data_IF_313113936142
#
_entry.id   IF_313113936142
#
_cell.length_a   1.000
_cell.length_b   1.000
_cell.length_c   1.000
_cell.angle_alpha   90.00
_cell.angle_beta   90.00
_cell.angle_gamma   90.00
#
_symmetry.space_group_name_H-M   'P 1'
#
loop_
_entity.id
_entity.type
_entity.pdbx_description
1 polymer ?
#
# COMPACT_ATOMS: atom_id res chain seq x y z
N UNK A 1 16.91 -5.66 1.62
CA UNK A 1 17.08 -7.26 2.31
C UNK A 1 15.60 -6.30 3.60
N UNK A 2 14.88 -7.69 3.78
CA UNK A 2 14.07 -7.60 4.61
C UNK A 2 14.44 -8.44 5.86
N UNK A 3 15.11 -7.81 7.12
CA UNK A 3 15.23 -8.22 8.37
C UNK A 3 14.54 -8.53 9.37
N UNK A 4 14.69 -10.22 10.06
CA UNK A 4 13.64 -10.96 10.84
C UNK A 4 14.45 -10.66 12.23
N UNK A 5 15.46 -9.76 12.83
CA UNK A 5 15.84 -9.81 14.38
C UNK A 5 14.99 -8.57 15.12
N UNK A 6 15.92 -8.23 15.87
CA UNK A 6 15.89 -6.95 16.39
C UNK A 6 16.79 -5.99 16.13
N UNK A 7 16.24 -5.19 16.25
CA UNK A 7 17.30 -3.46 16.09
C UNK A 7 18.52 -3.39 16.06
N UNK A 8 18.78 -4.10 17.63
CA UNK A 8 20.17 -4.00 17.87
C UNK A 8 21.09 -4.88 16.85
N UNK A 9 20.59 -6.52 16.58
CA UNK A 9 21.19 -7.24 15.62
C UNK A 9 21.43 -6.78 14.09
N UNK A 10 20.25 -5.95 13.69
CA UNK A 10 20.71 -5.21 12.84
C UNK A 10 21.40 -3.80 12.52
N UNK A 11 21.10 -3.32 13.46
CA UNK A 11 23.04 -2.15 13.42
C UNK A 11 24.11 -2.77 13.51
N UNK A 12 24.15 -3.51 14.42
CA UNK A 12 25.68 -4.72 14.73
C UNK A 12 25.84 -5.06 13.16
N UNK A 13 25.29 -5.68 12.57
CA UNK A 13 25.78 -6.45 10.49
C UNK A 13 25.56 -5.02 9.96
N UNK A 14 24.92 -3.92 10.14
CA UNK A 14 25.21 -2.66 9.40
C UNK A 14 26.18 -1.99 9.66
N UNK A 15 26.94 -2.00 10.95
CA UNK A 15 28.28 -0.94 11.08
C UNK A 15 29.02 -2.02 11.80
N UNK A 16 28.92 -2.84 11.17
CA UNK A 16 30.23 -4.28 11.02
C UNK A 16 31.39 -3.58 9.99
N UNK A 17 32.88 -4.31 10.52
CA UNK A 17 33.78 -3.79 9.72
C UNK A 17 33.58 -4.24 8.03
N UNK A 18 33.16 -5.19 7.57
CA UNK A 18 32.42 -5.69 6.96
C UNK A 18 31.83 -4.74 5.44
N UNK A 19 31.00 -3.87 6.26
CA UNK A 19 29.62 -3.28 5.60
C UNK A 19 30.02 -1.87 4.97
N UNK A 20 30.70 -1.03 6.35
CA UNK A 20 30.78 0.12 6.33
C UNK A 20 32.01 0.46 5.41
N UNK A 21 31.65 1.90 4.31
CA UNK A 21 32.57 2.05 3.89
C UNK A 21 33.54 3.51 4.64
N UNK A 22 34.72 2.48 5.50
CA UNK A 22 35.71 3.09 6.16
C UNK A 22 36.96 3.47 5.65
N UNK A 23 36.58 3.33 4.41
CA UNK A 23 37.40 4.62 3.39
C UNK A 23 36.82 5.99 3.45
N UNK A 24 35.40 6.14 3.05
CA UNK A 24 35.05 7.22 2.82
C UNK A 24 34.86 8.10 4.26
N UNK A 25 34.74 7.17 5.74
CA UNK A 25 34.46 7.74 6.43
C UNK A 25 36.16 8.33 7.31
N UNK A 26 37.43 7.81 7.05
CA UNK A 26 38.33 7.87 7.52
C UNK A 26 38.48 9.46 6.37
N UNK A 27 38.27 9.16 5.47
CA UNK A 27 38.86 10.25 4.55
C UNK A 27 38.13 12.00 4.86
N UNK A 28 36.58 11.66 5.44
CA UNK A 28 35.94 12.82 6.01
C UNK A 28 36.49 13.31 7.02
N UNK A 29 37.20 12.68 8.13
CA UNK A 29 37.59 12.32 9.22
C UNK A 29 38.99 13.34 8.70
N UNK A 30 39.49 13.03 8.29
CA UNK A 30 40.89 13.87 7.74
C UNK A 30 40.71 15.02 7.27
N UNK A 31 39.93 14.87 6.16
CA UNK A 31 39.47 16.84 5.51
C UNK A 31 38.75 17.51 6.99
N UNK A 32 38.46 17.08 8.00
CA UNK A 32 38.21 17.70 9.30
C UNK A 32 38.99 18.15 9.68
N UNK A 33 40.12 17.40 10.23
CA UNK A 33 41.79 17.68 10.45
C UNK A 33 42.25 18.84 10.07
N UNK A 34 42.43 18.57 8.20
CA UNK A 34 43.24 19.45 7.68
C UNK A 34 42.40 20.59 7.81
N UNK A 35 41.14 20.89 8.03
CA UNK A 35 40.65 22.35 8.35
C UNK A 35 40.78 22.76 9.17
N UNK A 36 41.04 22.05 10.58
CA UNK A 36 41.85 22.90 11.62
C UNK A 36 40.42 23.40 12.63
N UNK A 37 39.01 23.80 12.24
CA UNK A 37 38.55 24.38 13.46
C UNK A 37 38.68 23.58 14.82
N UNK A 38 38.19 23.90 15.36
CA UNK A 38 37.74 22.83 16.68
C UNK A 38 36.49 22.23 16.56
N UNK A 39 35.68 22.63 15.65
CA UNK A 39 34.67 21.56 15.21
C UNK A 39 35.02 20.46 14.68
N UNK A 40 35.99 20.72 14.08
CA UNK A 40 36.54 20.04 12.47
C UNK A 40 37.02 18.87 12.99
N UNK A 41 38.26 19.18 14.12
CA UNK A 41 39.02 18.06 15.07
C UNK A 41 37.67 17.64 15.73
N UNK A 42 37.01 18.38 16.56
CA UNK A 42 35.79 17.31 16.92
C UNK A 42 35.04 16.00 16.80
N UNK A 43 34.89 16.32 15.55
CA UNK A 43 34.17 15.57 14.27
C UNK A 43 35.13 14.23 14.28
N UNK A 44 36.04 14.15 13.60
CA UNK A 44 37.45 13.77 13.61
C UNK A 44 37.73 12.78 14.78
N UNK A 45 37.83 13.59 16.16
CA UNK A 45 37.88 12.82 17.24
C UNK A 45 36.64 11.78 17.38
N UNK A 46 35.43 12.06 17.32
CA UNK A 46 34.10 11.61 17.21
C UNK A 46 34.46 10.43 16.26
N UNK A 47 34.77 10.30 15.23
CA UNK A 47 35.19 9.50 14.26
C UNK A 47 36.11 8.04 14.44
N UNK A 48 36.81 8.59 14.68
CA UNK A 48 38.06 7.76 15.62
C UNK A 48 37.80 7.07 16.11
N UNK A 49 37.14 7.45 17.62
CA UNK A 49 36.52 7.05 18.99
C UNK A 49 35.53 5.71 18.82
N UNK A 50 34.54 6.18 17.50
CA UNK A 50 33.59 5.41 17.24
C UNK A 50 34.04 3.82 16.40
N UNK A 51 35.23 4.17 15.30
CA UNK A 51 35.81 3.29 14.63
C UNK A 51 36.35 2.44 15.56
N UNK A 52 36.95 3.01 16.89
CA UNK A 52 37.75 2.09 18.14
C UNK A 52 36.48 1.21 18.71
N UNK A 53 35.34 1.39 18.91
CA UNK A 53 34.37 0.77 19.29
C UNK A 53 33.98 -0.80 18.64
N UNK A 54 33.37 -1.43 19.72
CA UNK A 54 33.37 -3.05 19.27
C UNK A 54 31.95 -3.13 18.33
N UNK A 55 31.49 -3.82 17.78
CA UNK A 55 30.16 -3.56 17.07
C UNK A 55 28.88 -3.56 17.74
N UNK A 56 28.97 -4.15 19.17
CA UNK A 56 27.97 -3.42 19.72
C UNK A 56 27.58 -2.62 20.64
N UNK A 57 29.10 -1.85 20.89
CA UNK A 57 29.09 -0.32 21.20
C UNK A 57 28.72 0.55 19.92
N UNK A 58 29.31 0.25 18.65
CA UNK A 58 28.83 1.12 17.78
C UNK A 58 27.52 1.44 17.50
N UNK A 59 26.58 0.34 17.39
CA UNK A 59 25.46 0.46 17.08
C UNK A 59 24.89 1.55 18.31
N UNK A 60 25.25 0.80 19.94
CA UNK A 60 24.75 1.68 20.63
C UNK A 60 24.66 2.94 20.63
N UNK A 61 25.82 3.77 20.09
CA UNK A 61 26.27 4.70 19.49
C UNK A 61 26.44 5.02 18.32
N UNK A 62 25.20 4.66 17.40
CA UNK A 62 24.80 5.21 16.31
C UNK A 62 24.62 6.38 15.54
N UNK A 63 23.88 7.09 16.76
CA UNK A 63 23.47 8.32 16.86
C UNK A 63 24.66 9.14 16.80
N UNK A 64 25.96 8.95 17.34
CA UNK A 64 27.17 9.50 17.74
C UNK A 64 27.75 9.71 16.36
N UNK A 65 27.91 8.42 15.43
CA UNK A 65 28.76 9.12 13.90
C UNK A 65 27.84 9.92 13.31
N UNK A 66 26.09 9.65 13.01
CA UNK A 66 25.01 9.92 12.17
C UNK A 66 25.21 11.80 12.64
N UNK A 67 25.90 12.02 13.59
CA UNK A 67 25.93 13.83 14.23
C UNK A 67 27.38 14.27 13.31
N UNK A 68 28.09 13.70 12.90
CA UNK A 68 28.85 13.94 12.64
C UNK A 68 29.24 14.52 10.60
N UNK A 69 27.64 14.42 10.11
CA UNK A 69 27.40 14.86 9.34
C UNK A 69 25.90 15.34 8.81
N UNK A 70 25.63 15.74 10.39
CA UNK A 70 24.08 16.36 10.33
C UNK A 70 24.20 17.56 11.00
N UNK A 71 22.78 18.57 10.82
CA UNK A 71 22.56 19.19 11.80
C UNK A 71 21.91 19.21 12.89
N UNK A 72 21.38 20.28 13.77
CA UNK A 72 20.86 20.19 14.23
C UNK A 72 18.97 19.52 14.51
N UNK A 73 18.48 19.90 13.14
CA UNK A 73 17.12 19.24 12.36
C UNK A 73 17.64 17.94 11.99
N UNK A 74 18.94 17.32 11.65
CA UNK A 74 18.98 16.00 11.25
C UNK A 74 18.98 15.86 9.63
N UNK A 75 19.50 17.27 9.29
CA UNK A 75 19.32 17.33 7.94
C UNK A 75 20.94 17.28 7.04
N UNK A 76 21.57 17.07 5.80
CA UNK A 76 23.07 16.63 5.81
C UNK A 76 23.50 18.11 5.74
N UNK A 77 24.68 18.07 6.10
CA UNK A 77 25.52 18.60 6.52
C UNK A 77 26.88 18.96 5.14
N UNK A 78 26.57 18.97 3.93
CA UNK A 78 27.74 18.95 3.06
C UNK A 78 28.41 19.94 3.13
N UNK A 79 27.81 21.41 2.81
CA UNK A 79 28.47 23.03 2.25
C UNK A 79 27.13 23.86 3.76
N UNK A 80 28.25 24.67 4.62
CA UNK A 80 28.15 25.24 5.44
C UNK A 80 28.89 26.19 5.34
N UNK A 81 29.36 27.33 5.47
CA UNK A 81 29.91 28.79 6.27
C UNK A 81 30.08 28.59 7.64
N UNK A 82 31.36 28.17 7.86
CA UNK A 82 31.90 27.88 9.19
C UNK A 82 31.18 26.92 9.64
N UNK A 83 30.71 25.75 9.06
CA UNK A 83 30.31 24.72 9.49
C UNK A 83 30.88 23.42 9.41
N UNK A 84 31.47 23.55 7.49
CA UNK A 84 32.01 22.56 7.25
C UNK A 84 33.52 23.21 6.03
N UNK A 85 34.21 22.20 5.91
CA UNK A 85 35.39 22.46 4.57
C UNK A 85 34.75 22.66 3.75
N UNK A 86 35.20 23.56 2.25
CA UNK A 86 34.53 24.05 1.49
C UNK A 86 34.84 23.46 -0.09
N UNK A 87 35.54 22.09 0.68
CA UNK A 87 36.07 21.24 -0.64
C UNK A 87 34.59 20.72 -1.25
N UNK A 88 34.75 20.80 -2.62
CA UNK A 88 33.69 19.63 -3.65
C UNK A 88 33.61 18.17 -2.92
N UNK A 89 35.10 17.45 -2.60
CA UNK A 89 35.01 16.39 -2.45
C UNK A 89 34.21 16.23 -0.67
N UNK A 90 34.57 16.58 -0.06
CA UNK A 90 34.11 16.81 1.58
C UNK A 90 32.11 17.02 1.38
N UNK A 91 32.14 17.93 0.62
CA UNK A 91 29.99 17.24 0.61
C UNK A 91 30.05 16.27 -0.42
N UNK A 92 30.20 15.42 -1.14
CA UNK A 92 30.11 14.43 -2.15
C UNK A 92 30.27 13.62 -0.81
N UNK A 93 31.70 13.19 -0.35
CA UNK A 93 31.33 12.17 0.96
C UNK A 93 30.51 11.93 2.02
N UNK A 94 30.10 13.55 2.68
CA UNK A 94 29.33 13.77 3.65
C UNK A 94 28.05 13.45 3.18
N UNK A 95 27.60 14.00 2.05
CA UNK A 95 26.07 13.29 1.50
C UNK A 95 26.09 11.94 1.13
N UNK A 96 26.99 10.92 0.99
CA UNK A 96 26.92 9.66 0.72
C UNK A 96 26.65 8.68 2.02
N UNK A 97 27.47 9.88 2.86
CA UNK A 97 27.36 8.80 4.55
C UNK A 97 26.06 9.29 5.50
N UNK A 98 25.46 10.93 4.92
CA UNK A 98 24.13 10.90 5.29
C UNK A 98 23.44 9.50 4.80
N UNK A 99 23.10 9.62 3.82
CA UNK A 99 22.29 9.17 2.82
C UNK A 99 22.44 7.88 3.77
N UNK A 100 23.40 7.20 3.50
CA UNK A 100 23.90 5.52 4.36
C UNK A 100 22.97 5.44 5.57
N UNK A 101 23.42 6.88 6.54
CA UNK A 101 23.14 6.17 7.81
C UNK A 101 21.63 7.00 7.91
N UNK A 102 20.50 7.82 6.86
CA UNK A 102 19.38 7.56 6.54
C UNK A 102 18.82 6.39 6.43
N UNK A 103 19.57 5.93 5.28
CA UNK A 103 18.64 4.33 4.71
C UNK A 103 18.98 3.85 6.53
N UNK A 104 19.72 3.48 7.29
CA UNK A 104 19.53 2.35 8.13
C UNK A 104 18.43 3.45 9.34
N UNK A 105 18.37 4.86 9.54
CA UNK A 105 17.89 5.17 10.38
C UNK A 105 16.10 5.02 9.91
N UNK A 106 15.83 4.78 8.68
CA UNK A 106 14.65 4.30 8.39
C UNK A 106 14.27 3.24 8.54
N UNK A 107 14.71 2.44 8.46
CA UNK A 107 14.86 1.13 8.69
C UNK A 107 14.64 0.68 10.06
N UNK A 108 14.94 1.22 10.89
CA UNK A 108 14.51 1.22 12.89
C UNK A 108 13.62 1.54 13.21
N UNK A 109 13.46 3.00 12.05
CA UNK A 109 11.71 3.63 12.40
C UNK A 109 11.29 2.60 12.60
N UNK A 110 10.97 1.99 10.96
CA UNK A 110 10.08 1.06 10.24
C UNK A 110 9.80 -0.25 11.63
N UNK A 111 11.13 -0.82 11.35
CA UNK A 111 11.00 -1.75 12.86
C UNK A 111 10.03 -1.08 13.92
N UNK A 112 10.45 -0.23 15.22
CA UNK A 112 9.83 0.47 15.80
C UNK A 112 8.26 0.47 15.60
N UNK A 113 8.20 1.29 14.81
CA UNK A 113 6.39 0.77 14.12
C UNK A 113 5.58 -0.51 13.87
N UNK A 114 6.44 -1.38 13.69
CA UNK A 114 5.98 -2.59 13.48
C UNK A 114 6.22 -3.25 14.86
N UNK A 115 7.20 -3.29 15.82
CA UNK A 115 6.81 -3.07 17.24
C UNK A 115 5.19 -3.15 18.21
N UNK A 116 5.51 -1.67 17.33
CA UNK A 116 4.21 -1.02 18.61
C UNK A 116 2.88 -1.44 18.00
N UNK A 117 2.70 -1.88 16.52
CA UNK A 117 1.81 -2.04 15.54
C UNK A 117 1.00 -3.54 16.02
N UNK A 118 2.08 -4.34 15.88
CA UNK A 118 2.07 -5.83 15.88
C UNK A 118 1.36 -6.45 17.49
N UNK A 119 1.57 -6.09 18.65
CA UNK A 119 0.56 -6.21 19.45
C UNK A 119 -0.92 -6.02 19.34
N UNK A 120 -1.28 -4.50 18.97
CA UNK A 120 -2.50 -4.61 18.84
C UNK A 120 -2.83 -5.05 17.68
N UNK A 121 -2.88 -5.74 16.73
CA UNK A 121 -2.58 -6.41 15.61
C UNK A 121 -3.06 -7.91 16.03
N UNK A 122 -2.07 -8.30 16.99
CA UNK A 122 -2.34 -10.11 17.53
C UNK A 122 -3.62 -9.84 18.56
N UNK A 123 -3.80 -8.40 19.32
CA UNK A 123 -5.14 -8.73 20.07
C UNK A 123 -6.31 -8.91 19.84
N UNK A 124 -6.33 -7.41 18.38
CA UNK A 124 -7.71 -7.94 17.70
C UNK A 124 -7.78 -9.49 16.96
N UNK A 125 -6.92 -10.18 16.32
CA UNK A 125 -7.15 -11.09 15.92
C UNK A 125 -7.15 -12.21 16.98
N UNK A 126 -7.11 -12.04 17.87
CA UNK A 126 -7.23 -13.26 18.82
C UNK A 126 -8.74 -12.81 19.40
N UNK A 127 -8.91 -11.43 19.86
CA UNK A 127 -10.66 -10.75 19.81
C UNK A 127 -11.28 -11.53 18.65
N UNK A 128 -11.06 -11.41 17.66
CA UNK A 128 -11.97 -11.74 16.47
C UNK A 128 -12.04 -13.02 16.31
N UNK A 129 -11.36 -14.12 16.37
CA UNK A 129 -11.53 -15.40 16.66
C UNK A 129 -12.35 -15.85 17.76
N UNK A 130 -11.92 -15.33 18.94
CA UNK A 130 -13.02 -15.40 20.33
C UNK A 130 -14.58 -15.14 20.00
N UNK A 131 -14.78 -13.99 19.65
CA UNK A 131 -16.06 -13.07 19.46
C UNK A 131 -16.85 -14.31 18.21
N UNK A 132 -16.32 -14.93 17.33
CA UNK A 132 -16.59 -15.87 16.16
C UNK A 132 -16.70 -16.95 17.05
N UNK A 133 -15.98 -17.76 17.83
CA UNK A 133 -16.58 -18.87 18.62
C UNK A 133 -18.07 -18.27 19.86
N UNK A 134 -17.92 -17.33 20.17
CA UNK A 134 -18.91 -17.29 20.72
C UNK A 134 -19.99 -17.40 20.32
N UNK A 135 -20.10 -16.40 19.11
CA UNK A 135 -20.93 -16.51 18.07
C UNK A 135 -21.77 -17.41 17.50
N UNK A 136 -20.86 -18.55 17.31
CA UNK A 136 -21.57 -20.15 16.95
C UNK A 136 -21.60 -20.47 18.18
N UNK A 137 -21.24 -20.71 19.29
CA UNK A 137 -21.45 -21.44 20.20
C UNK A 137 -23.06 -20.93 21.05
N UNK A 138 -23.77 -19.80 20.58
CA UNK A 138 -24.87 -19.16 20.94
C UNK A 138 -25.86 -19.52 19.94
N UNK A 139 -25.72 -19.82 18.48
CA UNK A 139 -26.13 -19.48 17.51
C UNK A 139 -26.46 -18.09 17.25
N UNK A 140 -25.66 -17.24 17.72
CA UNK A 140 -25.86 -15.72 16.84
C UNK A 140 -25.73 -15.52 15.66
N UNK A 141 -25.90 -14.65 15.04
CA UNK A 141 -25.83 -14.24 13.07
C UNK A 141 -25.83 -12.78 13.95
N UNK A 142 -24.50 -12.07 13.44
CA UNK A 142 -24.83 -10.15 12.98
C UNK A 142 -24.96 -10.42 11.96
N UNK A 143 -24.96 -8.78 11.21
CA UNK A 143 -25.50 -8.29 10.02
C UNK A 143 -24.52 -8.61 8.88
N UNK A 144 -23.54 -8.53 9.23
CA UNK A 144 -22.21 -8.96 8.16
C UNK A 144 -22.07 -10.33 8.17
N UNK A 145 -22.14 -11.47 9.27
CA UNK A 145 -22.52 -12.50 8.92
C UNK A 145 -23.53 -12.79 8.03
N UNK A 146 -24.98 -12.26 8.43
CA UNK A 146 -26.09 -12.84 7.43
C UNK A 146 -25.99 -12.25 5.78
N UNK A 147 -25.04 -11.45 5.78
CA UNK A 147 -24.79 -10.70 4.23
C UNK A 147 -23.90 -11.76 3.81
N UNK A 148 -22.56 -12.25 4.73
CA UNK A 148 -21.49 -13.59 4.36
C UNK A 148 -22.18 -14.71 3.52
N UNK A 149 -23.11 -15.11 4.70
CA UNK A 149 -23.88 -16.23 4.98
C UNK A 149 -24.51 -16.59 3.60
N UNK A 150 -25.81 -15.31 3.48
CA UNK A 150 -26.38 -15.30 2.65
C UNK A 150 -25.61 -15.64 0.79
N UNK A 151 -24.54 -14.87 1.30
CA UNK A 151 -23.58 -14.64 -0.27
C UNK A 151 -23.18 -16.38 -0.75
N UNK A 152 -22.84 -16.85 0.20
CA UNK A 152 -22.03 -18.19 -0.09
C UNK A 152 -22.72 -19.14 -0.23
N UNK A 153 -24.33 -18.89 0.65
CA UNK A 153 -25.73 -19.76 0.34
C UNK A 153 -25.55 -19.41 -1.11
N UNK A 154 -25.91 -18.55 -1.65
CA UNK A 154 -26.28 -17.99 -3.19
C UNK A 154 -25.53 -18.27 -4.08
N UNK A 155 -24.08 -18.70 -4.09
CA UNK A 155 -23.08 -19.09 -4.48
C UNK A 155 -23.01 -20.82 -4.69
N UNK A 156 -24.26 -21.00 -4.46
CA UNK A 156 -23.66 -22.85 -4.05
C UNK A 156 -25.05 -23.10 -5.23
N UNK A 157 -24.56 -23.63 -6.08
CA UNK A 157 -25.51 -23.83 -7.44
C UNK A 157 -26.96 -24.82 -6.93
N UNK A 158 -26.63 -25.75 -6.24
CA UNK A 158 -28.30 -26.24 -5.95
C UNK A 158 -29.13 -25.76 -4.68
N UNK A 159 -28.97 -25.26 -3.62
CA UNK A 159 -29.44 -24.30 -2.82
C UNK A 159 -29.71 -23.06 -3.57
N UNK A 160 -29.07 -22.08 -4.02
CA UNK A 160 -28.78 -21.34 -4.94
C UNK A 160 -30.08 -21.15 -6.32
N UNK A 161 -30.24 -22.15 -7.16
CA UNK A 161 -31.72 -22.27 -7.54
C UNK A 161 -33.30 -23.04 -6.95
N UNK A 162 -32.90 -23.68 -6.21
CA UNK A 162 -33.93 -23.70 -5.00
C UNK A 162 -34.84 -22.31 -4.25
N UNK A 163 -33.27 -21.33 -3.82
CA UNK A 163 -34.24 -19.87 -3.34
C UNK A 163 -34.81 -19.33 -4.46
N UNK A 164 -33.91 -18.99 -6.11
CA UNK A 164 -34.63 -18.26 -6.89
C UNK A 164 -35.74 -18.77 -7.46
N UNK A 165 -35.68 -20.49 -7.61
CA UNK A 165 -37.49 -20.82 -8.18
C UNK A 165 -38.61 -20.68 -6.74
N UNK A 166 -38.24 -20.11 -5.76
CA UNK A 166 -38.83 -19.70 -4.53
C UNK A 166 -39.17 -18.51 -4.84
N UNK A 167 -38.41 -17.49 -5.00
CA UNK A 167 -38.50 -16.15 -5.01
C UNK A 167 -39.34 -15.88 -6.47
N UNK A 168 -38.75 -16.14 -7.11
CA UNK A 168 -39.41 -15.89 -8.93
C UNK A 168 -40.85 -16.58 -8.57
N UNK A 169 -41.55 -16.89 -8.04
CA UNK A 169 -43.07 -17.50 -8.20
C UNK A 169 -43.90 -16.26 -7.08
N UNK A 170 -42.87 -15.56 -5.84
CA UNK A 170 -43.38 -14.74 -5.18
C UNK A 170 -43.83 -12.65 -5.28
N UNK A 171 -42.15 -12.97 -5.99
CA UNK A 171 -41.48 -11.53 -6.36
C UNK A 171 -41.15 -10.96 -7.78
N UNK A 172 -41.82 -10.29 -8.67
CA UNK A 172 -41.53 -9.96 -10.03
C UNK A 172 -40.59 -8.69 -10.38
N UNK A 173 -39.82 -8.05 -8.81
CA UNK A 173 -38.82 -6.96 -8.98
C UNK A 173 -38.16 -7.15 -7.67
N UNK A 174 -36.97 -6.69 -8.15
CA UNK A 174 -36.44 -6.08 -7.13
C UNK A 174 -35.61 -4.79 -7.66
N UNK A 175 -35.74 -3.93 -5.94
CA UNK A 175 -35.39 -2.66 -5.88
C UNK A 175 -34.51 -2.48 -5.11
N UNK A 176 -33.22 -1.77 -5.71
CA UNK A 176 -32.53 -1.45 -4.56
C UNK A 176 -32.19 0.28 -4.19
N UNK A 177 -32.54 0.31 -3.11
CA UNK A 177 -32.55 2.05 -2.56
C UNK A 177 -31.29 2.21 -1.67
N UNK A 178 -30.79 3.35 -1.80
CA UNK A 178 -29.12 3.58 -1.91
C UNK A 178 -27.98 2.87 -2.17
N UNK A 179 -28.44 2.54 -3.60
CA UNK A 179 -27.38 1.63 -4.12
C UNK A 179 -25.98 2.55 -4.63
N UNK A 180 -25.39 3.32 -3.53
CA UNK A 180 -24.09 3.92 -4.06
C UNK A 180 -23.61 3.39 -2.70
N UNK A 181 -24.24 3.26 -1.04
CA UNK A 181 -23.61 2.47 0.09
C UNK A 181 -24.23 1.29 -0.09
N UNK A 182 -23.77 0.51 -1.60
CA UNK A 182 -24.30 -1.48 -1.07
C UNK A 182 -22.98 -1.51 -1.43
N UNK A 183 -22.42 -2.58 -0.63
CA UNK A 183 -20.73 -3.16 -0.65
C UNK A 183 -20.68 -3.94 -1.66
N UNK A 184 -19.54 -4.99 -2.06
CA UNK A 184 -19.56 -5.94 -3.34
C UNK A 184 -20.80 -7.06 -2.84
N UNK A 185 -20.56 -7.86 -1.22
CA UNK A 185 -21.09 -9.09 -1.13
C UNK A 185 -22.45 -8.68 -1.24
N UNK A 186 -22.84 -7.12 -1.00
CA UNK A 186 -24.64 -7.16 -0.79
C UNK A 186 -24.98 -7.21 -2.60
N UNK A 187 -23.98 -6.64 -3.58
CA UNK A 187 -23.98 -6.78 -4.85
C UNK A 187 -23.75 -8.23 -5.31
N UNK A 188 -23.01 -9.07 -4.89
CA UNK A 188 -23.29 -10.09 -4.65
C UNK A 188 -24.53 -11.30 -4.73
N UNK A 189 -25.01 -11.09 -3.68
CA UNK A 189 -26.73 -11.23 -3.40
C UNK A 189 -27.46 -10.83 -4.54
N UNK A 190 -27.32 -9.23 -4.66
CA UNK A 190 -28.40 -8.75 -5.91
C UNK A 190 -28.05 -9.63 -6.63
N UNK A 191 -26.74 -10.07 -7.49
CA UNK A 191 -27.13 -10.98 -8.62
C UNK A 191 -27.19 -12.02 -8.75
N UNK A 192 -26.83 -12.85 -7.64
CA UNK A 192 -27.46 -13.84 -7.73
C UNK A 192 -28.61 -14.46 -7.29
N UNK A 193 -29.71 -13.00 -6.92
CA UNK A 193 -31.18 -13.69 -7.19
C UNK A 193 -31.15 -13.51 -8.23
N UNK A 194 -30.82 -12.28 -8.96
CA UNK A 194 -31.32 -11.51 -10.68
C UNK A 194 -30.87 -12.75 -11.74
N UNK A 195 -29.85 -13.62 -11.77
CA UNK A 195 -29.35 -14.29 -12.88
C UNK A 195 -30.00 -14.83 -13.56
N UNK A 196 -31.09 -16.08 -13.08
CA UNK A 196 -31.58 -16.35 -14.20
C UNK A 196 -33.15 -15.58 -14.45
N UNK A 197 -33.62 -14.26 -13.51
CA UNK A 197 -34.59 -13.44 -14.06
C UNK A 197 -34.07 -13.05 -15.24
N UNK A 198 -32.63 -12.97 -15.12
CA UNK A 198 -31.93 -11.85 -16.75
C UNK A 198 -31.99 -12.56 -17.83
N UNK A 199 -31.52 -14.27 -17.46
CA UNK A 199 -31.77 -15.54 -18.21
C UNK A 199 -33.21 -15.51 -19.27
N UNK A 200 -33.96 -15.29 -18.38
CA UNK A 200 -35.73 -15.19 -18.68
C UNK A 200 -35.90 -13.90 -19.50
N UNK A 201 -35.63 -12.62 -19.10
CA UNK A 201 -35.77 -11.37 -19.33
C UNK A 201 -34.93 -11.74 -20.95
N UNK A 202 -33.90 -11.85 -21.07
CA UNK A 202 -32.92 -11.81 -22.25
C UNK A 202 -33.95 -12.71 -23.65
N UNK A 203 -34.24 -14.02 -23.10
CA UNK A 203 -34.62 -14.72 -24.43
C UNK A 203 -36.04 -14.17 -24.23
N UNK A 204 -36.95 -13.81 -23.12
CA UNK A 204 -38.41 -13.17 -23.31
C UNK A 204 -38.03 -11.63 -24.28
N UNK A 205 -37.17 -10.97 -24.03
CA UNK A 205 -36.93 -9.96 -24.73
C UNK A 205 -36.36 -10.51 -26.45
N UNK A 206 -35.38 -11.80 -26.55
CA UNK A 206 -35.51 -11.89 -27.89
C UNK A 206 -36.79 -12.40 -28.56
N UNK A 207 -37.66 -11.92 -28.05
CA UNK A 207 -38.70 -12.53 -28.77
C UNK A 207 -39.53 -11.40 -29.29
N UNK A 208 -39.10 -9.87 -28.99
CA UNK A 208 -39.62 -8.84 -29.23
C UNK A 208 -38.39 -7.40 -29.79
N UNK A 209 -38.74 -6.86 -30.51
CA UNK A 209 -37.80 -6.09 -31.73
C UNK A 209 -36.79 -5.63 -31.59
N UNK A 210 -36.23 -5.18 -32.21
CA UNK A 210 -34.67 -5.64 -31.79
C UNK A 210 -34.16 -3.74 -31.41
N UNK A 211 -35.04 -2.60 -31.84
CA UNK A 211 -34.37 -1.14 -31.62
C UNK A 211 -34.52 -0.67 -30.14
N UNK A 212 -35.47 -1.01 -29.44
CA UNK A 212 -35.68 -0.65 -27.94
C UNK A 212 -34.81 -0.95 -26.97
N UNK A 213 -33.83 -1.86 -27.27
CA UNK A 213 -32.93 -3.22 -26.91
C UNK A 213 -31.60 -2.71 -26.06
N UNK A 214 -31.45 -1.43 -26.01
CA UNK A 214 -30.03 -1.23 -25.13
C UNK A 214 -29.96 -0.47 -23.96
N UNK A 215 -30.62 0.82 -24.68
CA UNK A 215 -30.53 2.43 -24.44
C UNK A 215 -31.02 2.79 -23.20
N UNK A 216 -32.40 1.80 -22.14
CA UNK A 216 -32.43 2.27 -20.85
C UNK A 216 -31.76 1.46 -20.30
N UNK A 217 -31.37 0.06 -19.91
CA UNK A 217 -30.80 -0.74 -18.94
C UNK A 217 -29.37 -0.31 -19.11
N UNK A 218 -28.64 -0.50 -20.32
CA UNK A 218 -27.86 0.20 -20.47
C UNK A 218 -27.04 0.92 -20.17
N UNK A 219 -27.72 2.02 -20.29
CA UNK A 219 -27.90 3.85 -20.16
C UNK A 219 -27.57 4.00 -18.79
N UNK A 220 -28.05 3.39 -18.14
CA UNK A 220 -28.40 3.68 -16.41
C UNK A 220 -26.87 2.71 -15.32
N UNK A 221 -26.60 1.84 -16.72
CA UNK A 221 -25.76 1.23 -15.32
C UNK A 221 -24.39 1.60 -16.39
N UNK A 222 -24.09 1.85 -17.66
CA UNK A 222 -23.13 2.78 -17.89
C UNK A 222 -22.68 3.90 -17.58
N UNK A 223 -23.53 4.92 -17.29
CA UNK A 223 -23.54 6.19 -16.87
C UNK A 223 -23.01 5.79 -15.17
N UNK A 224 -23.70 5.29 -14.08
CA UNK A 224 -23.29 4.22 -12.81
C UNK A 224 -21.67 4.01 -12.89
N UNK A 225 -21.39 3.29 -13.79
CA UNK A 225 -20.01 2.72 -13.66
C UNK A 225 -19.17 4.10 -13.90
N UNK A 226 -19.74 4.88 -14.80
CA UNK A 226 -18.73 6.08 -15.20
C UNK A 226 -18.28 7.30 -14.04
N UNK A 227 -19.08 6.58 -12.72
CA UNK A 227 -18.56 7.84 -11.59
C UNK A 227 -17.90 7.16 -10.36
N UNK A 228 -17.52 5.70 -10.86
CA UNK A 228 -16.80 4.90 -9.69
C UNK A 228 -15.15 5.18 -10.43
N UNK A 229 -14.07 5.93 -9.83
CA UNK A 229 -12.65 6.11 -10.42
C UNK A 229 -11.81 5.08 -9.69
N UNK A 230 -11.73 4.01 -11.14
CA UNK A 230 -10.44 3.14 -11.08
C UNK A 230 -11.64 1.48 -12.00
N UNK A 231 -10.76 1.71 -12.72
CA UNK A 231 -10.43 0.69 -13.77
C UNK A 231 -10.74 0.69 -15.06
N UNK A 232 -9.49 1.59 -15.71
CA UNK A 232 -9.21 1.62 -17.02
C UNK A 232 -9.38 0.68 -18.14
N UNK A 233 -10.08 -0.08 -19.02
CA UNK A 233 -9.76 -0.21 -20.36
C UNK A 233 -10.17 0.85 -21.76
N UNK A 234 -8.64 1.17 -21.79
CA UNK A 234 -8.79 2.00 -23.42
C UNK A 234 -8.81 1.15 -24.69
N UNK A 235 -9.83 0.91 -25.74
CA UNK A 235 -8.97 0.63 -26.91
C UNK A 235 -9.96 1.32 -27.83
N UNK A 236 -9.00 2.57 -28.34
CA UNK A 236 -9.67 2.98 -29.86
C UNK A 236 -9.61 2.17 -30.66
N UNK A 237 -10.64 2.77 -31.72
CA UNK A 237 -10.86 2.16 -33.13
C UNK A 237 -11.91 3.07 -33.58
N UNK A 238 -10.40 3.50 -34.45
CA UNK A 238 -11.00 4.67 -35.50
C UNK A 238 -11.30 3.67 -36.58
N UNK A 239 -12.06 4.36 -37.03
CA UNK A 239 -13.10 3.98 -38.52
C UNK A 239 -13.19 4.68 -39.31
N UNK A 240 -13.25 4.64 -40.57
CA UNK A 240 -12.83 5.90 -41.75
C UNK A 240 -14.00 6.81 -42.09
N UNK A 241 -13.72 8.44 -42.08
CA UNK A 241 -13.94 9.07 -42.94
C UNK A 241 -14.62 8.85 -44.19
N UNK A 242 -16.38 8.78 -44.33
CA UNK A 242 -16.68 8.53 -45.63
C UNK A 242 -15.99 9.61 -46.70
N UNK A 243 -15.64 9.81 -47.67
CA UNK A 243 -15.77 10.71 -48.81
C UNK A 243 -16.97 10.74 -49.04
N UNK A 244 -17.44 11.87 -49.71
CA UNK A 244 -18.63 11.78 -50.55
C UNK A 244 -18.55 11.51 -52.04
N UNK A 245 -19.21 10.98 -52.75
CA UNK A 245 -18.89 10.65 -54.81
C UNK A 245 -19.37 12.05 -55.14
N UNK A 246 -18.91 11.98 -56.43
CA UNK A 246 -18.88 13.13 -57.30
C UNK A 246 -20.59 13.20 -57.69
N UNK A 247 -20.49 14.66 -58.06
CA UNK A 247 -22.15 14.74 -59.29
C UNK A 247 -21.38 15.27 -60.42
N UNK A 248 -21.80 14.36 -61.62
CA UNK A 248 -21.26 14.52 -62.61
C UNK A 248 -22.58 15.29 -63.29
N UNK A 249 -22.86 16.21 -63.99
CA UNK A 249 -22.77 16.90 -65.52
C UNK A 249 -22.96 18.36 -65.55
#
# INVERSE_FOLDING_TARGET
MAFTGSVQNYLEEMLSDSVIDRASINALADMNRQWGTKRGNERADTVVQWLAMDMPMRAQNFGLIRSCWTNGSGAALTTSKNYTPTDPAYAEIALALYQWTESIGGQIQLAKYADRLAPALLAGKAFALKYQECKQARGLVDFDDMIGKTAALLSQGGMADWVRYKLDRQYDHILIDEAQDTNEAQWDIARALSDDFLAVLAARVAKAAPFLRWATISRRFSAFRARIPKITVRQERILPRRLPKPVRS
#
